data_IF_139912832748
#
_entry.id   IF_139912832748
#
_cell.length_a   1.000
_cell.length_b   1.000
_cell.length_c   1.000
_cell.angle_alpha   90.00
_cell.angle_beta   90.00
_cell.angle_gamma   90.00
#
_symmetry.space_group_name_H-M   'P 1'
#
loop_
_entity.id
_entity.type
_entity.pdbx_description
1 polymer ?
#
# COMPACT_ATOMS: atom_id res chain seq x y z
N UNK A 1 4.09 -69.96 26.89
CA UNK A 1 3.97 -69.49 25.47
C UNK A 1 3.74 -68.34 24.95
N UNK A 2 3.88 -67.57 24.22
CA UNK A 2 3.31 -65.88 24.96
C UNK A 2 2.68 -65.83 23.46
N UNK A 3 1.42 -65.01 23.91
CA UNK A 3 0.71 -64.53 23.06
C UNK A 3 1.11 -63.10 22.62
N UNK A 4 1.13 -62.63 21.47
CA UNK A 4 1.24 -61.47 21.28
C UNK A 4 0.06 -60.94 20.69
N UNK A 5 -0.47 -59.90 21.69
CA UNK A 5 -2.05 -58.41 21.32
C UNK A 5 -1.19 -57.52 19.84
N UNK A 6 -1.57 -57.75 19.26
CA UNK A 6 -1.70 -56.09 18.15
C UNK A 6 -3.37 -55.56 18.94
N UNK A 7 -2.68 -54.28 19.39
CA UNK A 7 -3.71 -53.05 19.27
C UNK A 7 -3.32 -52.47 18.25
N UNK A 8 -4.78 -52.05 17.39
CA UNK A 8 -4.15 -51.19 16.26
C UNK A 8 -5.38 -50.41 16.77
N UNK A 9 -4.53 -48.68 17.16
CA UNK A 9 -5.30 -47.49 17.24
C UNK A 9 -5.33 -47.07 16.07
N UNK A 10 -6.93 -47.08 15.99
CA UNK A 10 -7.53 -46.20 14.89
C UNK A 10 -6.92 -44.34 15.52
N UNK A 11 -6.56 -44.09 15.05
CA UNK A 11 -6.30 -42.17 14.61
C UNK A 11 -7.70 -41.82 14.14
N UNK A 12 -8.88 -41.82 14.62
CA UNK A 12 -9.87 -40.92 13.88
C UNK A 12 -9.25 -39.49 13.71
N UNK A 13 -8.38 -38.94 12.46
CA UNK A 13 -8.41 -37.55 12.33
C UNK A 13 -9.77 -37.40 12.49
N UNK A 14 -10.42 -35.97 13.35
CA UNK A 14 -11.37 -35.12 13.30
C UNK A 14 -10.91 -34.18 12.75
N UNK A 15 -10.73 -34.41 11.29
CA UNK A 15 -10.71 -32.81 10.39
C UNK A 15 -11.79 -32.01 11.34
N UNK A 16 -11.22 -31.11 11.97
CA UNK A 16 -11.88 -29.76 12.28
C UNK A 16 -12.19 -28.76 10.69
N UNK A 17 -13.45 -28.85 10.04
CA UNK A 17 -13.80 -28.09 9.01
C UNK A 17 -13.04 -26.61 10.20
N UNK A 18 -12.33 -26.20 9.49
CA UNK A 18 -12.25 -24.75 9.65
C UNK A 18 -13.05 -23.87 9.69
N UNK A 19 -13.57 -22.82 10.55
CA UNK A 19 -14.95 -22.66 10.02
C UNK A 19 -14.91 -21.77 8.91
N UNK A 20 -15.84 -21.76 7.99
CA UNK A 20 -15.49 -20.55 7.00
C UNK A 20 -15.73 -19.28 7.70
N UNK A 21 -15.08 -18.65 7.82
CA UNK A 21 -14.83 -17.02 8.34
C UNK A 21 -16.19 -16.41 7.79
N UNK A 22 -16.80 -15.80 8.65
CA UNK A 22 -17.86 -15.08 8.51
C UNK A 22 -17.38 -13.89 8.11
N UNK A 23 -18.68 -13.84 6.92
CA UNK A 23 -18.26 -11.98 6.44
C UNK A 23 -17.74 -10.99 7.89
N UNK A 24 -17.04 -9.84 7.11
CA UNK A 24 -17.43 -9.25 8.61
C UNK A 24 -19.15 -8.14 8.62
N UNK A 25 -19.01 -8.11 9.53
CA UNK A 25 -19.74 -6.88 9.96
C UNK A 25 -19.53 -5.35 9.38
N UNK A 26 -19.92 -4.81 9.07
CA UNK A 26 -19.41 -3.22 9.09
C UNK A 26 -20.31 -2.17 9.65
N UNK A 27 -20.25 -1.31 10.70
CA UNK A 27 -20.78 -0.24 10.40
C UNK A 27 -20.04 1.18 10.52
N UNK A 28 -21.00 1.66 9.72
CA UNK A 28 -20.14 3.11 9.00
C UNK A 28 -20.81 4.07 9.38
N UNK A 29 -19.97 5.14 9.49
CA UNK A 29 -19.87 6.48 9.90
C UNK A 29 -19.82 7.48 9.24
N UNK A 30 -20.70 8.23 9.10
CA UNK A 30 -20.52 9.82 7.76
C UNK A 30 -20.59 10.84 9.08
N UNK A 31 -19.93 12.00 8.21
CA UNK A 31 -19.93 13.32 9.00
C UNK A 31 -20.73 14.32 8.05
N UNK A 32 -21.73 14.93 8.23
CA UNK A 32 -22.20 16.36 7.37
C UNK A 32 -21.34 17.12 7.57
N UNK A 33 -20.28 17.72 6.70
CA UNK A 33 -19.44 18.70 6.73
C UNK A 33 -19.78 19.74 5.90
N UNK A 34 -19.50 21.22 5.93
CA UNK A 34 -19.29 22.56 5.12
C UNK A 34 -19.09 22.38 3.96
N UNK A 35 -17.80 21.66 3.84
CA UNK A 35 -17.39 21.50 3.00
C UNK A 35 -16.74 20.42 2.07
N UNK A 36 -16.32 19.66 1.09
CA UNK A 36 -16.30 18.38 0.71
C UNK A 36 -14.47 18.49 1.34
N UNK A 37 -14.26 17.01 1.65
CA UNK A 37 -12.83 16.97 1.71
C UNK A 37 -11.97 16.67 0.40
N UNK A 38 -10.93 17.39 0.42
CA UNK A 38 -10.08 17.16 -0.92
C UNK A 38 -9.19 16.71 -1.06
N UNK A 39 -8.40 16.17 0.02
CA UNK A 39 -7.37 15.45 0.79
C UNK A 39 -7.43 14.68 1.78
N UNK A 40 -6.88 13.48 1.76
CA UNK A 40 -6.84 12.62 3.43
C UNK A 40 -5.28 12.26 3.44
N UNK A 41 -4.73 12.29 4.52
CA UNK A 41 -3.36 11.89 5.05
C UNK A 41 -3.36 11.35 6.59
N UNK A 42 -1.96 10.78 6.38
CA UNK A 42 -1.50 11.09 8.07
C UNK A 42 -0.25 12.24 7.99
N UNK A 43 -0.79 12.35 9.10
CA UNK A 43 0.41 13.96 9.66
C UNK A 43 0.88 13.81 11.45
N UNK A 44 1.67 13.49 11.84
CA UNK A 44 2.71 13.78 13.24
C UNK A 44 1.69 12.18 13.60
N UNK A 45 1.48 11.07 12.80
CA UNK A 45 0.67 9.60 12.92
C UNK A 45 -0.95 9.95 13.11
N UNK A 46 -1.28 11.52 13.33
CA UNK A 46 -2.63 11.67 12.95
C UNK A 46 -3.43 11.19 11.78
N UNK A 47 -4.53 10.98 12.11
CA UNK A 47 -5.57 10.87 10.70
C UNK A 47 -5.87 12.37 10.68
N UNK A 48 -5.51 12.73 9.13
CA UNK A 48 -6.00 14.27 8.67
C UNK A 48 -6.96 14.24 7.90
N UNK A 49 -7.68 15.28 7.53
CA UNK A 49 -8.40 15.67 6.30
C UNK A 49 -8.01 17.17 6.37
N UNK A 50 -8.17 17.38 4.57
CA UNK A 50 -8.45 19.03 4.21
C UNK A 50 -9.53 19.27 3.79
N UNK A 51 -10.63 20.08 3.87
CA UNK A 51 -11.76 20.71 3.34
C UNK A 51 -11.40 21.75 1.88
N UNK A 52 -11.94 21.48 1.40
CA UNK A 52 -12.05 22.44 -0.21
C UNK A 52 -11.93 23.98 0.49
N UNK A 53 -12.38 24.38 1.46
CA UNK A 53 -12.26 25.85 1.91
C UNK A 53 -10.59 26.26 2.67
N UNK A 54 -10.18 24.77 2.37
CA UNK A 54 -8.30 24.82 3.03
C UNK A 54 -7.90 24.66 4.60
N UNK A 55 -9.29 24.31 4.79
CA UNK A 55 -9.41 24.17 6.18
C UNK A 55 -8.52 22.21 6.50
N UNK A 56 -7.99 22.45 7.82
CA UNK A 56 -7.62 20.99 8.82
C UNK A 56 -7.78 20.59 9.45
N UNK A 57 -8.36 19.28 9.64
CA UNK A 57 -9.09 18.89 11.14
C UNK A 57 -8.03 17.11 11.14
N UNK A 58 -8.30 16.92 12.19
CA UNK A 58 -7.94 15.69 13.07
C UNK A 58 -8.81 15.14 12.94
N UNK A 59 -9.18 13.60 12.14
CA UNK A 59 -10.30 13.12 12.74
C UNK A 59 -9.96 12.50 13.50
N UNK A 60 -11.54 11.66 14.39
CA UNK A 60 -11.29 10.38 15.62
C UNK A 60 -13.06 9.99 15.45
N UNK A 61 -12.38 9.47 16.65
CA UNK A 61 -14.06 8.45 16.63
C UNK A 61 -14.31 8.55 18.04
N UNK A 62 -15.72 8.18 18.03
CA UNK A 62 -16.35 8.06 19.34
C UNK A 62 -17.59 7.01 19.24
N UNK A 63 -18.49 7.03 20.68
CA UNK A 63 -20.15 6.44 20.30
C UNK A 63 -20.93 7.23 19.83
N UNK A 64 -20.50 8.07 19.88
CA UNK A 64 -21.23 9.08 18.73
C UNK A 64 -21.58 9.24 17.31
N UNK A 65 -19.98 8.94 16.86
CA UNK A 65 -19.56 8.64 15.69
C UNK A 65 -18.04 9.43 15.18
N UNK A 66 -17.93 10.07 14.13
CA UNK A 66 -16.64 10.76 13.87
C UNK A 66 -16.66 12.12 14.84
N UNK A 67 -15.33 12.31 15.04
CA UNK A 67 -15.03 13.60 15.76
C UNK A 67 -14.01 14.70 15.21
N UNK A 68 -14.16 15.43 14.89
CA UNK A 68 -13.10 16.61 14.24
C UNK A 68 -12.34 17.45 14.61
N UNK A 69 -11.01 17.62 15.13
CA UNK A 69 -10.55 18.62 15.79
C UNK A 69 -9.79 19.96 14.95
N UNK A 70 -9.67 21.02 14.92
CA UNK A 70 -9.09 21.57 14.21
C UNK A 70 -7.82 21.76 13.82
N UNK A 71 -6.83 21.82 13.06
CA UNK A 71 -5.38 22.12 13.47
C UNK A 71 -4.94 22.84 12.25
N UNK A 72 -4.33 23.78 12.74
CA UNK A 72 -3.57 24.61 11.59
C UNK A 72 -2.77 23.47 10.67
N UNK A 73 -2.43 24.39 9.15
CA UNK A 73 -1.85 23.79 8.01
C UNK A 73 -0.80 23.65 8.70
N UNK A 74 -0.26 22.58 8.09
CA UNK A 74 0.81 21.54 8.36
C UNK A 74 2.46 22.63 7.39
N UNK A 75 3.14 22.41 7.96
CA UNK A 75 4.26 23.27 7.48
C UNK A 75 4.74 22.59 6.38
N UNK A 76 5.18 22.88 4.89
CA UNK A 76 5.58 22.86 3.56
C UNK A 76 6.82 21.44 3.81
N UNK A 77 6.61 20.88 3.42
CA UNK A 77 7.54 19.40 3.70
C UNK A 77 9.23 19.89 3.46
N UNK A 78 10.32 19.90 4.07
CA UNK A 78 11.58 20.30 3.66
C UNK A 78 11.99 19.18 2.59
N UNK A 79 12.46 20.34 1.67
CA UNK A 79 12.72 19.78 0.37
C UNK A 79 14.77 18.97 0.53
N UNK A 80 14.51 18.28 -0.12
CA UNK A 80 16.12 17.50 -0.24
C UNK A 80 17.29 18.05 -0.19
N UNK A 81 16.99 19.59 -1.39
CA UNK A 81 18.01 20.20 -1.77
C UNK A 81 19.10 19.75 -2.42
N UNK A 82 18.17 18.77 -3.32
CA UNK A 82 18.89 17.97 -4.41
C UNK A 82 18.94 18.96 -5.60
N UNK A 83 19.70 19.38 -6.44
CA UNK A 83 20.25 20.59 -7.54
C UNK A 83 19.24 19.42 -8.37
N UNK A 84 18.81 18.57 -8.53
CA UNK A 84 18.03 17.61 -9.60
C UNK A 84 17.14 17.30 -8.92
N UNK A 85 16.22 17.48 -7.82
CA UNK A 85 15.25 17.10 -7.33
C UNK A 85 14.18 17.18 -8.38
N UNK A 86 12.99 16.48 -8.04
CA UNK A 86 11.62 16.16 -9.18
C UNK A 86 10.97 17.65 -8.57
N UNK A 87 10.38 18.54 -9.46
CA UNK A 87 9.55 19.67 -9.58
C UNK A 87 8.28 19.39 -8.08
N UNK A 88 7.81 18.12 -8.34
CA UNK A 88 7.04 18.34 -7.28
C UNK A 88 7.53 16.96 -6.06
N UNK A 89 8.62 17.26 -6.06
CA UNK A 89 9.36 16.59 -4.97
C UNK A 89 9.19 16.23 -3.68
N UNK A 90 8.86 14.49 -3.16
CA UNK A 90 8.39 14.10 -2.17
C UNK A 90 9.48 13.49 -1.85
N UNK A 91 9.72 13.86 -0.47
CA UNK A 91 10.71 13.59 0.38
C UNK A 91 10.29 12.35 1.46
N UNK A 92 10.60 11.47 1.49
CA UNK A 92 10.28 10.49 2.85
C UNK A 92 10.84 10.30 3.60
N UNK A 93 10.58 10.05 5.20
CA UNK A 93 11.37 9.35 5.90
C UNK A 93 11.13 8.07 6.65
N UNK A 94 12.59 7.43 7.10
CA UNK A 94 12.33 5.86 7.42
C UNK A 94 12.37 5.89 8.72
N UNK A 95 12.41 4.78 9.86
CA UNK A 95 12.34 4.50 11.06
C UNK A 95 13.66 4.22 11.50
N UNK A 96 14.29 3.51 10.46
CA UNK A 96 15.88 2.49 10.39
C UNK A 96 16.60 2.81 9.97
N UNK A 97 17.10 2.61 9.11
CA UNK A 97 18.48 3.01 8.56
C UNK A 97 18.87 4.20 7.39
N UNK A 98 17.63 4.16 6.96
CA UNK A 98 17.14 5.36 5.95
C UNK A 98 16.58 6.61 6.49
N UNK A 99 17.30 7.29 6.92
CA UNK A 99 16.61 8.78 7.16
C UNK A 99 15.50 9.40 6.15
N UNK A 100 15.82 9.26 5.38
CA UNK A 100 15.10 9.80 4.17
C UNK A 100 15.50 9.63 3.12
N UNK A 101 14.24 9.61 2.03
CA UNK A 101 14.53 9.66 0.47
C UNK A 101 13.87 10.04 -0.45
N UNK A 102 14.23 10.40 -1.55
CA UNK A 102 13.32 10.85 -2.66
C UNK A 102 13.63 10.96 -3.95
N UNK A 103 12.73 10.77 -5.25
CA UNK A 103 13.35 11.04 -6.58
C UNK A 103 13.85 12.30 -6.99
N UNK A 104 14.50 11.56 -8.19
CA UNK A 104 15.48 13.08 -8.74
C UNK A 104 15.72 12.55 -10.10
N UNK A 105 16.25 13.47 -11.12
CA UNK A 105 16.58 13.59 -12.31
C UNK A 105 15.20 13.52 -13.28
N UNK A 106 14.42 14.75 -13.63
CA UNK A 106 13.62 14.56 -14.30
C UNK A 106 13.74 14.00 -15.42
N UNK A 107 12.97 13.00 -16.40
CA UNK A 107 13.16 13.11 -17.64
C UNK A 107 11.64 12.66 -17.99
N UNK A 108 11.43 13.37 -19.18
CA UNK A 108 9.86 12.84 -20.10
C UNK A 108 10.39 11.80 -21.44
N UNK A 109 11.68 10.64 -20.84
CA UNK A 109 11.90 9.75 -21.46
C UNK A 109 10.60 8.37 -21.92
N UNK A 110 10.24 8.96 -21.45
CA UNK A 110 9.13 7.90 -21.09
C UNK A 110 7.32 8.17 -21.38
N UNK A 111 7.45 9.48 -20.53
CA UNK A 111 6.13 9.87 -20.98
C UNK A 111 4.75 9.75 -20.69
N UNK A 112 4.53 8.40 -19.58
CA UNK A 112 3.14 8.11 -19.91
C UNK A 112 2.23 8.96 -19.10
N UNK A 113 2.31 9.83 -18.15
CA UNK A 113 0.94 10.43 -18.00
C UNK A 113 0.26 10.54 -16.86
N UNK A 114 0.38 8.74 -16.39
CA UNK A 114 -0.60 8.09 -15.62
C UNK A 114 -0.65 8.91 -14.22
N UNK A 115 0.45 9.39 -13.82
CA UNK A 115 0.67 10.22 -12.25
C UNK A 115 0.14 11.80 -12.41
N UNK A 116 -0.40 12.16 -13.39
CA UNK A 116 -0.62 13.85 -13.91
C UNK A 116 0.35 14.89 -14.52
N UNK A 117 1.35 14.18 -14.54
CA UNK A 117 2.32 14.65 -15.84
C UNK A 117 3.22 13.89 -16.22
N UNK A 118 4.01 14.23 -17.14
CA UNK A 118 4.90 13.48 -17.85
C UNK A 118 6.17 13.48 -17.85
N UNK A 119 6.82 13.74 -16.50
CA UNK A 119 7.63 13.76 -16.13
C UNK A 119 7.72 12.26 -14.72
N UNK A 120 8.75 11.55 -15.51
CA UNK A 120 9.56 10.40 -14.58
C UNK A 120 10.93 10.73 -14.00
N UNK A 121 11.03 9.95 -13.19
CA UNK A 121 12.17 10.03 -12.38
C UNK A 121 13.36 9.14 -12.92
N UNK A 122 14.45 9.89 -13.33
CA UNK A 122 15.53 9.19 -13.93
C UNK A 122 16.57 8.23 -12.78
N UNK A 123 16.26 8.64 -11.46
CA UNK A 123 17.00 8.18 -10.31
C UNK A 123 16.95 8.25 -9.05
N UNK A 124 16.75 7.69 -8.06
CA UNK A 124 16.97 7.97 -6.51
C UNK A 124 17.79 8.16 -5.80
N UNK A 125 17.74 9.04 -4.71
CA UNK A 125 18.51 9.38 -3.77
C UNK A 125 17.91 9.37 -1.91
N UNK A 126 19.03 8.93 -1.39
CA UNK A 126 18.76 8.60 -0.44
C UNK A 126 19.44 9.27 0.68
N UNK A 127 19.39 9.45 2.19
CA UNK A 127 19.98 9.55 3.33
C UNK A 127 19.65 8.62 4.32
N UNK A 128 21.05 8.13 5.00
CA UNK A 128 21.16 7.06 5.93
C UNK A 128 21.27 7.69 7.01
N UNK A 129 21.07 7.36 8.11
CA UNK A 129 21.05 7.34 9.48
C UNK A 129 22.60 8.56 10.11
N UNK A 130 23.72 7.83 9.61
CA UNK A 130 24.56 8.38 9.56
C UNK A 130 24.99 9.75 8.88
N UNK A 131 24.02 10.30 8.29
CA UNK A 131 24.09 11.67 6.80
C UNK A 131 24.56 10.90 5.73
N UNK A 132 25.01 9.90 5.74
CA UNK A 132 25.87 9.52 4.06
C UNK A 132 24.56 9.65 3.06
N UNK A 133 24.95 10.11 1.98
CA UNK A 133 24.15 10.60 1.21
C UNK A 133 24.39 9.30 -0.36
N UNK A 134 23.84 8.52 -0.84
CA UNK A 134 23.58 7.54 -1.59
C UNK A 134 22.57 7.99 -2.76
N UNK A 135 23.03 7.72 -4.45
CA UNK A 135 22.28 7.70 -5.32
C UNK A 135 22.35 6.57 -6.51
N UNK A 136 21.01 6.17 -7.09
CA UNK A 136 20.89 5.55 -7.53
C UNK A 136 20.31 5.85 -9.06
N UNK A 137 20.81 6.06 -10.10
CA UNK A 137 20.81 6.28 -11.41
C UNK A 137 20.49 5.81 -12.47
N UNK A 138 18.88 5.51 -12.74
CA UNK A 138 18.41 4.34 -14.02
C UNK A 138 19.74 4.71 -15.36
N UNK A 139 19.36 3.82 -16.18
CA UNK A 139 19.91 3.79 -17.67
C UNK A 139 18.62 4.41 -18.49
N UNK A 140 18.75 4.55 -19.45
CA UNK A 140 18.03 5.42 -20.28
C UNK A 140 16.82 4.14 -20.93
N UNK A 141 17.22 2.71 -20.44
CA UNK A 141 16.10 2.16 -20.79
C UNK A 141 15.13 2.11 -19.91
N UNK A 142 15.15 2.18 -18.65
CA UNK A 142 13.76 2.78 -17.82
C UNK A 142 13.64 3.97 -16.60
N UNK A 143 12.39 3.97 -16.56
CA UNK A 143 12.61 5.54 -15.23
C UNK A 143 11.75 4.64 -14.22
N UNK A 144 11.66 5.69 -12.84
CA UNK A 144 10.84 5.28 -11.39
C UNK A 144 9.91 5.76 -12.26
N UNK A 145 8.58 5.41 -11.92
CA UNK A 145 7.08 5.59 -12.65
C UNK A 145 6.70 5.76 -11.13
N UNK A 146 6.39 6.78 -10.35
CA UNK A 146 6.24 6.66 -9.04
C UNK A 146 6.41 8.11 -8.39
N UNK A 147 5.74 8.27 -7.42
CA UNK A 147 5.77 10.10 -6.84
C UNK A 147 7.11 9.87 -5.58
N UNK A 148 6.90 9.07 -4.75
CA UNK A 148 7.87 8.66 -3.86
C UNK A 148 7.96 7.66 -3.37
N UNK A 149 9.15 6.92 -3.14
CA UNK A 149 10.04 6.05 -2.85
C UNK A 149 9.13 5.48 -1.54
N UNK A 150 9.36 4.36 -1.30
CA UNK A 150 8.15 3.42 0.00
C UNK A 150 9.64 3.05 0.93
N UNK A 151 9.55 3.28 2.36
CA UNK A 151 10.74 2.92 2.58
C UNK A 151 9.98 2.14 3.74
N UNK A 152 10.35 0.18 3.67
CA UNK A 152 10.00 -0.92 4.38
C UNK A 152 11.32 -1.50 4.53
N UNK A 153 10.70 -2.32 6.00
CA UNK A 153 11.73 -3.67 6.31
C UNK A 153 11.30 -4.82 5.17
N UNK A 154 11.42 -4.81 4.25
CA UNK A 154 10.65 -5.94 3.15
C UNK A 154 10.86 -7.31 3.48
N UNK A 155 11.97 -7.75 3.77
CA UNK A 155 12.82 -9.54 4.44
C UNK A 155 12.30 -9.44 6.24
N UNK A 156 11.90 -8.42 6.54
CA UNK A 156 11.66 -8.70 8.01
C UNK A 156 12.71 -8.81 8.92
N UNK A 157 14.38 -8.17 8.51
CA UNK A 157 15.40 -8.41 9.37
C UNK A 157 15.85 -7.44 10.24
N UNK A 158 14.53 -5.99 9.82
CA UNK A 158 14.97 -5.13 10.77
C UNK A 158 15.73 -3.75 10.29
N UNK A 159 16.19 -4.15 8.68
CA UNK A 159 16.94 -2.96 8.16
C UNK A 159 15.21 -2.54 7.23
N UNK A 160 15.51 -1.28 6.95
CA UNK A 160 14.73 -0.77 5.71
C UNK A 160 15.16 -1.09 4.36
N UNK A 161 14.71 -1.39 3.57
CA UNK A 161 15.00 -1.17 2.12
C UNK A 161 13.66 -0.35 1.45
N UNK A 162 14.12 -0.10 0.13
CA UNK A 162 13.26 0.59 -0.87
C UNK A 162 12.19 -0.37 -1.80
N UNK A 163 10.86 -0.34 -1.87
CA UNK A 163 9.87 -0.44 -2.50
C UNK A 163 9.99 1.06 -3.71
N UNK A 164 10.17 0.24 -5.07
CA UNK A 164 10.10 1.06 -5.81
C UNK A 164 8.97 0.50 -7.23
N UNK A 165 8.30 1.52 -7.94
CA UNK A 165 7.58 0.68 -9.55
C UNK A 165 8.54 1.60 -10.28
N UNK A 166 9.43 0.60 -11.22
CA UNK A 166 10.45 0.83 -12.07
C UNK A 166 9.52 0.07 -13.29
N UNK A 167 9.34 1.28 -14.63
CA UNK A 167 9.17 1.04 -15.82
C UNK A 167 10.60 1.43 -16.96
N UNK A 168 10.08 0.09 -17.53
CA UNK A 168 11.02 -0.17 -18.61
C UNK A 168 10.34 0.39 -19.89
N UNK A 169 11.58 1.30 -20.51
CA UNK A 169 10.65 2.29 -21.66
C UNK A 169 9.98 1.13 -23.06
N UNK A 170 10.45 -0.49 -23.23
CA UNK A 170 9.47 -1.12 -24.04
C UNK A 170 9.19 -2.37 -23.51
N UNK A 171 8.54 -2.82 -22.05
CA UNK A 171 7.89 -3.47 -21.28
C UNK A 171 7.49 -3.46 -19.98
N UNK A 172 6.96 -1.91 -19.72
CA UNK A 172 5.97 -1.61 -18.77
C UNK A 172 7.25 -1.45 -17.28
N UNK A 173 6.04 -1.49 -16.10
CA UNK A 173 6.20 -1.31 -15.18
C UNK A 173 6.57 -2.92 -14.51
N UNK A 174 7.70 -2.52 -13.26
CA UNK A 174 7.87 -4.34 -12.20
C UNK A 174 8.02 -3.04 -11.32
N UNK A 175 8.20 -4.06 -10.34
CA UNK A 175 8.19 -3.60 -8.69
C UNK A 175 9.99 -3.92 -8.57
N UNK A 176 10.33 -3.21 -8.07
CA UNK A 176 11.77 -3.33 -7.69
C UNK A 176 12.27 -3.38 -6.06
N UNK A 177 12.84 -3.61 -5.44
CA UNK A 177 13.54 -4.25 -4.03
C UNK A 177 14.89 -3.29 -3.93
N UNK A 178 15.57 -2.09 -3.40
CA UNK A 178 16.84 -1.93 -3.51
C UNK A 178 17.29 -1.46 -1.92
N UNK A 179 18.18 -2.17 -1.76
CA UNK A 179 18.77 -2.28 -0.90
C UNK A 179 20.18 -1.39 -0.51
N UNK A 180 20.52 -0.82 1.17
CA UNK A 180 21.74 -0.33 1.24
C UNK A 180 22.71 -1.26 1.41
N UNK A 181 24.37 -1.37 0.71
CA UNK A 181 25.07 -2.13 1.10
C UNK A 181 26.13 -1.34 0.72
N UNK A 182 27.78 -1.88 1.93
CA UNK A 182 28.60 -0.99 1.63
C UNK A 182 29.07 -0.35 0.45
N UNK A 183 28.58 -0.69 -0.62
CA UNK A 183 29.10 -0.40 -1.92
C UNK A 183 28.00 0.76 -2.67
N UNK A 184 27.17 1.25 -1.32
CA UNK A 184 26.36 1.90 -2.29
C UNK A 184 24.80 1.32 -2.76
N UNK A 185 23.86 1.67 -3.00
CA UNK A 185 22.60 1.04 -3.46
C UNK A 185 22.81 0.12 -4.71
N UNK A 186 21.85 -1.16 -4.49
CA UNK A 186 21.58 -1.97 -5.02
C UNK A 186 20.70 -2.69 -5.62
N UNK A 187 20.13 -2.66 -6.53
CA UNK A 187 18.95 -3.29 -6.84
C UNK A 187 19.29 -4.65 -6.56
N UNK A 188 18.31 -4.95 -5.30
CA UNK A 188 18.25 -6.60 -4.66
C UNK A 188 17.10 -7.48 -5.88
N UNK A 189 16.14 -6.73 -5.96
CA UNK A 189 15.31 -8.05 -6.49
C UNK A 189 14.20 -7.15 -7.81
N UNK A 190 13.82 -7.95 -8.52
CA UNK A 190 13.11 -7.34 -9.26
C UNK A 190 11.60 -8.14 -9.95
N UNK A 191 10.45 -7.86 -10.20
CA UNK A 191 9.23 -8.63 -10.94
C UNK A 191 9.67 -8.90 -12.24
N UNK A 192 9.34 -9.68 -13.12
CA UNK A 192 9.02 -9.58 -14.55
C UNK A 192 8.10 -8.18 -14.62
N UNK A 193 8.60 -7.12 -15.73
CA UNK A 193 7.83 -6.22 -16.03
C UNK A 193 6.72 -6.52 -17.07
N UNK A 194 5.64 -5.78 -16.95
CA UNK A 194 4.31 -6.12 -16.99
C UNK A 194 4.01 -6.63 -18.90
N UNK A 195 5.14 -6.59 -19.42
CA UNK A 195 5.45 -6.75 -21.00
C UNK A 195 5.03 -5.87 -22.10
N UNK A 196 4.32 -5.12 -21.84
CA UNK A 196 4.47 -3.94 -22.85
C UNK A 196 4.60 -2.35 -22.63
N UNK A 197 5.00 -1.45 -22.95
CA UNK A 197 5.37 -0.23 -22.19
C UNK A 197 3.94 0.61 -22.05
N UNK A 198 4.26 1.55 -21.33
CA UNK A 198 2.40 2.02 -21.02
C UNK A 198 1.71 0.97 -20.29
N UNK A 199 2.67 0.05 -19.48
CA UNK A 199 1.69 -0.52 -18.57
C UNK A 199 2.24 -0.58 -17.35
N UNK A 200 1.28 -0.34 -16.26
CA UNK A 200 2.01 0.52 -14.87
C UNK A 200 1.04 -0.50 -14.08
N UNK A 201 1.76 -0.55 -12.57
CA UNK A 201 0.91 -1.21 -11.21
C UNK A 201 1.01 -0.17 -10.35
N UNK A 202 0.56 -0.44 -9.19
CA UNK A 202 0.27 0.47 -8.27
C UNK A 202 0.54 -0.67 -6.69
N UNK A 203 1.78 -0.37 -6.26
CA UNK A 203 1.69 -1.14 -4.88
C UNK A 203 0.74 -0.72 -3.93
N UNK A 204 0.10 -1.60 -3.19
CA UNK A 204 -0.70 -1.77 -1.88
C UNK A 204 -0.14 -1.65 -0.68
N UNK A 205 0.82 -2.74 -0.24
CA UNK A 205 1.54 -2.45 0.33
C UNK A 205 2.53 -3.83 0.88
N UNK A 206 3.31 -4.07 2.09
CA UNK A 206 4.04 -4.99 2.41
C UNK A 206 3.81 -5.55 3.89
N UNK A 207 3.39 -7.02 3.80
CA UNK A 207 3.27 -7.66 4.64
C UNK A 207 2.95 -9.24 4.63
N UNK A 208 2.76 -10.29 5.63
CA UNK A 208 2.59 -11.71 5.60
C UNK A 208 1.36 -12.06 5.88
N UNK A 209 0.94 -11.84 4.33
CA UNK A 209 -0.55 -11.74 3.61
C UNK A 209 -0.97 -13.12 3.41
N UNK A 210 -0.16 -14.01 3.28
CA UNK A 210 -0.29 -15.29 3.34
C UNK A 210 -0.61 -16.00 4.52
N UNK A 211 0.40 -15.66 5.98
CA UNK A 211 0.22 -16.18 7.15
C UNK A 211 1.71 -17.66 7.40
N UNK A 212 2.23 -17.19 6.27
CA UNK A 212 3.41 -18.27 6.42
C UNK A 212 4.64 -17.59 6.85
N UNK A 213 4.90 -16.71 7.35
CA UNK A 213 5.66 -16.15 8.16
C UNK A 213 6.73 -15.60 7.29
N UNK A 214 6.68 -15.47 6.25
CA UNK A 214 7.38 -14.64 5.05
C UNK A 214 6.61 -13.36 4.75
N UNK A 215 7.06 -12.10 4.41
CA UNK A 215 6.39 -10.97 4.09
C UNK A 215 6.29 -10.62 2.09
N UNK A 216 5.06 -10.60 1.39
CA UNK A 216 4.47 -10.21 0.76
C UNK A 216 4.48 -8.73 0.15
N UNK A 217 4.89 -8.42 -0.93
CA UNK A 217 4.57 -7.31 -1.55
C UNK A 217 3.10 -7.31 -2.60
N UNK A 218 2.18 -6.48 -1.63
CA UNK A 218 0.98 -6.65 -2.58
C UNK A 218 1.17 -5.56 -3.41
N UNK A 219 0.69 -5.71 -4.83
CA UNK A 219 -0.19 -4.29 -6.05
C UNK A 219 -0.69 -4.71 -6.63
N UNK A 220 -1.31 -3.82 -7.36
CA UNK A 220 -2.86 -3.96 -8.23
C UNK A 220 -1.95 -3.75 -9.87
N UNK A 221 -1.78 -4.82 -10.61
CA UNK A 221 -1.68 -4.84 -11.89
C UNK A 221 -2.18 -4.47 -12.93
N UNK A 222 -1.77 -3.35 -13.73
CA UNK A 222 -2.90 -2.64 -14.60
C UNK A 222 -3.65 -2.20 -14.23
N UNK A 223 -4.19 -0.96 -13.01
CA UNK A 223 -4.99 -0.87 -12.19
C UNK A 223 -6.61 -0.25 -13.11
N UNK A 224 -6.15 0.54 -14.17
CA UNK A 224 -7.03 0.46 -15.33
C UNK A 224 -7.65 -0.06 -16.31
N UNK A 225 -7.23 -1.14 -16.96
CA UNK A 225 -7.43 -1.96 -17.39
C UNK A 225 -8.00 -3.63 -17.05
N UNK A 226 -6.77 -4.15 -16.76
CA UNK A 226 -6.47 -5.61 -15.70
C UNK A 226 -7.01 -6.03 -14.69
N UNK A 227 -6.50 -4.58 -13.76
CA UNK A 227 -7.39 -4.69 -12.44
C UNK A 227 -6.90 -6.02 -11.46
N UNK A 228 -5.70 -6.28 -11.32
CA UNK A 228 -5.46 -7.54 -10.72
C UNK A 228 -4.50 -7.48 -9.52
N UNK A 229 -5.37 -7.97 -8.24
CA UNK A 229 -4.28 -7.68 -7.30
C UNK A 229 -3.36 -8.93 -7.30
N UNK A 230 -2.61 -8.79 -7.12
CA UNK A 230 -1.42 -10.15 -6.90
C UNK A 230 -0.30 -9.75 -5.75
N UNK A 231 0.01 -10.93 -5.00
CA UNK A 231 0.91 -10.85 -4.11
C UNK A 231 2.48 -11.12 -4.63
N UNK A 232 3.51 -10.38 -4.49
CA UNK A 232 4.76 -11.13 -4.86
C UNK A 232 5.62 -11.49 -3.96
N UNK A 233 6.72 -12.94 -3.83
CA UNK A 233 7.16 -13.09 -2.86
C UNK A 233 8.60 -12.57 -3.03
N UNK A 234 9.09 -12.40 -2.42
CA UNK A 234 11.04 -12.03 -2.42
C UNK A 234 11.86 -13.34 -2.20
N UNK A 235 12.08 -13.98 -3.67
CA UNK A 235 13.15 -15.26 -4.01
C UNK A 235 14.10 -14.63 -4.70
N UNK A 236 15.55 -14.73 -3.81
CA UNK A 236 17.03 -14.81 -4.29
C UNK A 236 16.77 -12.93 -4.49
N UNK A 237 17.15 -13.07 -6.14
CA UNK A 237 17.13 -11.91 -6.79
C UNK A 237 15.83 -10.95 -7.83
N UNK A 238 14.45 -11.96 -7.28
CA UNK A 238 13.83 -12.23 -7.98
C UNK A 238 12.55 -12.12 -6.94
N UNK A 239 11.14 -10.79 -7.37
CA UNK A 239 10.08 -11.16 -7.07
C UNK A 239 9.19 -11.95 -7.63
N UNK A 240 8.94 -12.71 -7.22
CA UNK A 240 7.86 -13.84 -7.93
C UNK A 240 6.63 -14.01 -7.76
N UNK A 241 5.35 -13.84 -8.72
CA UNK A 241 3.95 -14.02 -8.17
C UNK A 241 3.49 -15.10 -7.68
N UNK A 242 2.65 -15.11 -7.02
CA UNK A 242 2.32 -16.43 -5.66
C UNK A 242 0.96 -16.19 -5.91
N UNK A 243 -0.03 -15.54 -5.59
CA UNK A 243 -1.22 -15.41 -5.78
C UNK A 243 -1.99 -14.51 -6.08
N UNK A 244 -2.98 -14.40 -7.00
CA UNK A 244 -4.09 -12.97 -7.33
C UNK A 244 -5.30 -13.14 -7.47
N UNK A 245 -5.76 -12.00 -7.35
CA UNK A 245 -7.38 -12.24 -7.60
C UNK A 245 -7.72 -10.93 -8.81
N UNK A 246 -8.89 -11.41 -9.43
CA UNK A 246 -8.73 -9.89 -10.28
C UNK A 246 -10.25 -9.21 -9.43
N UNK A 247 -10.11 -7.95 -10.49
CA UNK A 247 -11.45 -7.23 -9.94
C UNK A 247 -11.44 -6.04 -9.36
N UNK A 248 -10.17 -5.52 -9.12
CA UNK A 248 -9.55 -4.07 -8.22
C UNK A 248 -9.04 -3.04 -9.02
N UNK A 249 -9.17 -1.75 -8.18
CA UNK A 249 -8.45 -0.75 -8.93
C UNK A 249 -8.03 0.36 -8.01
N UNK A 250 -6.72 0.48 -7.62
CA UNK A 250 -6.39 1.05 -6.97
C UNK A 250 -6.03 2.96 -7.50
N UNK A 251 -5.99 3.11 -8.51
CA UNK A 251 -5.77 4.38 -9.32
C UNK A 251 -6.69 4.93 -10.35
N UNK A 252 -6.68 6.34 -10.24
CA UNK A 252 -7.32 6.96 -11.36
C UNK A 252 -6.48 7.38 -12.30
N UNK A 253 -6.37 6.99 -13.89
CA UNK A 253 -5.31 7.41 -14.68
C UNK A 253 -5.57 9.62 -14.84
N UNK A 254 -4.15 9.45 -14.44
CA UNK A 254 -3.83 11.04 -14.36
C UNK A 254 -4.08 11.78 -13.01
N UNK A 255 -4.40 11.30 -11.92
CA UNK A 255 -4.24 11.22 -10.74
C UNK A 255 -3.21 11.03 -10.29
N UNK A 256 -2.55 12.62 -9.25
CA UNK A 256 -1.56 12.11 -8.22
C UNK A 256 -1.67 11.10 -6.98
N UNK A 257 -2.90 10.82 -6.64
CA UNK A 257 -3.25 10.14 -5.72
C UNK A 257 -2.69 8.63 -5.77
N UNK A 258 -1.56 7.72 -4.73
CA UNK A 258 -1.59 6.71 -5.17
C UNK A 258 -1.92 5.68 -3.92
N UNK A 259 -2.69 6.31 -2.89
CA UNK A 259 -2.74 5.71 -1.66
C UNK A 259 -4.54 5.41 -1.80
N UNK A 260 -4.94 4.91 -2.61
CA UNK A 260 -6.32 4.59 -2.53
C UNK A 260 -6.98 2.95 -1.74
N UNK A 261 -5.44 2.61 -1.69
CA UNK A 261 -5.36 1.17 -1.01
C UNK A 261 -4.64 1.12 0.33
N UNK A 262 -4.98 0.19 1.08
CA UNK A 262 -4.04 0.20 2.34
C UNK A 262 -4.21 -1.78 2.94
N UNK A 263 -3.53 -1.55 3.68
CA UNK A 263 -3.51 -3.16 4.77
C UNK A 263 -3.14 -3.05 5.85
N UNK A 264 -4.49 -4.01 7.08
CA UNK A 264 -4.46 -4.16 8.11
C UNK A 264 -5.25 -5.35 8.72
N UNK A 265 -4.73 -5.64 9.66
CA UNK A 265 -5.66 -7.19 10.28
C UNK A 265 -7.13 -6.58 10.59
N UNK A 266 -8.05 -6.77 9.72
CA UNK A 266 -9.44 -6.06 10.03
C UNK A 266 -10.13 -7.44 10.60
N UNK A 267 -10.39 -8.76 10.66
CA UNK A 267 -10.87 -9.45 11.01
C UNK A 267 -10.14 -10.06 12.66
N UNK A 268 -8.63 -9.76 12.99
CA UNK A 268 -8.09 -9.86 13.85
C UNK A 268 -7.48 -11.51 14.44
N UNK A 269 -7.47 -12.09 13.01
CA UNK A 269 -6.70 -13.36 12.88
C UNK A 269 -4.99 -13.20 13.35
N UNK A 270 -4.59 -11.86 12.80
CA UNK A 270 -3.24 -11.64 12.92
C UNK A 270 -2.20 -11.53 11.71
N UNK A 271 -3.24 -12.06 10.60
CA UNK A 271 -2.67 -11.82 9.17
C UNK A 271 -3.23 -10.08 8.65
N UNK A 272 -2.24 -9.51 7.98
CA UNK A 272 -3.10 -8.64 7.48
C UNK A 272 -3.44 -8.85 5.85
N UNK A 273 -5.00 -8.02 6.18
CA UNK A 273 -6.02 -7.87 5.52
C UNK A 273 -5.80 -6.63 4.35
N UNK A 274 -6.37 -6.68 3.02
CA UNK A 274 -5.92 -5.72 1.74
C UNK A 274 -7.61 -5.24 1.93
N UNK A 275 -7.19 -3.97 1.66
CA UNK A 275 -8.40 -2.56 1.72
C UNK A 275 -8.15 -2.01 0.29
N UNK A 276 -9.31 -2.78 -0.80
CA UNK A 276 -8.80 -2.16 -2.20
C UNK A 276 -9.93 -2.09 -2.84
N UNK A 277 -10.25 -0.98 -3.60
CA UNK A 277 -11.33 -0.70 -3.86
C UNK A 277 -12.03 -1.32 -4.99
N UNK A 278 -13.03 -1.60 -5.31
CA UNK A 278 -13.57 -2.74 -6.83
C UNK A 278 -13.14 -2.17 -8.31
N UNK A 279 -12.50 -2.90 -9.45
CA UNK A 279 -12.41 -2.06 -10.57
C UNK A 279 -13.00 -1.12 -11.04
N UNK A 280 -14.21 -0.68 -10.33
CA UNK A 280 -14.82 0.83 -10.73
C UNK A 280 -14.28 2.09 -9.80
N UNK A 281 -13.41 1.30 -8.98
CA UNK A 281 -13.20 2.58 -7.76
C UNK A 281 -14.36 2.82 -7.08
N UNK A 282 -15.21 1.81 -6.59
CA UNK A 282 -16.48 2.75 -5.81
C UNK A 282 -17.07 2.23 -5.11
N UNK A 283 -17.04 0.68 -4.13
CA UNK A 283 -16.95 -0.13 -3.57
C UNK A 283 -15.78 -0.39 -3.14
N UNK A 284 -15.47 -0.49 -1.38
CA UNK A 284 -14.29 -0.99 -1.19
C UNK A 284 -14.44 -1.85 -0.56
N UNK A 285 -13.84 -3.06 -0.74
CA UNK A 285 -13.41 -4.84 -0.75
C UNK A 285 -12.46 -4.94 0.55
N UNK A 286 -12.88 -5.45 1.56
CA UNK A 286 -11.34 -5.95 2.33
C UNK A 286 -11.69 -7.52 2.00
N UNK A 287 -10.53 -7.64 1.58
CA UNK A 287 -10.01 -9.09 1.36
C UNK A 287 -8.31 -9.66 1.74
N UNK A 288 -8.49 -10.92 1.99
CA UNK A 288 -7.66 -11.88 2.29
C UNK A 288 -7.17 -12.82 1.78
N UNK A 289 -5.61 -12.84 1.73
CA UNK A 289 -4.70 -14.03 0.90
C UNK A 289 -4.60 -15.12 2.54
N UNK A 290 -4.98 -14.98 3.51
CA UNK A 290 -4.40 -16.13 4.69
C UNK A 290 -4.67 -17.58 4.49
N UNK A 291 -3.83 -18.24 4.51
CA UNK A 291 -3.11 -19.15 4.24
C UNK A 291 -2.95 -19.88 2.15
N UNK A 292 -2.97 -19.18 2.02
CA UNK A 292 -2.41 -18.83 0.24
C UNK A 292 -3.80 -19.05 -0.56
N UNK A 293 -5.22 -18.55 0.03
CA UNK A 293 -6.46 -18.67 -0.39
C UNK A 293 -7.06 -17.06 -0.09
N UNK A 294 -7.69 -16.76 -1.69
CA UNK A 294 -8.26 -15.37 -1.66
C UNK A 294 -9.59 -15.75 -1.16
N UNK A 295 -10.56 -14.79 -0.32
CA UNK A 295 -11.69 -14.70 0.14
C UNK A 295 -11.81 -12.91 0.39
N UNK A 296 -13.09 -12.47 -0.03
CA UNK A 296 -13.65 -11.28 0.18
C UNK A 296 -14.34 -11.45 1.78
N UNK A 297 -13.85 -11.15 2.53
CA UNK A 297 -14.28 -10.31 4.16
C UNK A 297 -15.67 -9.68 4.31
N UNK A 298 -15.37 -8.62 3.46
CA UNK A 298 -16.47 -7.44 3.95
C UNK A 298 -16.63 -6.55 2.23
N UNK A 299 -17.75 -5.80 1.82
CA UNK A 299 -17.36 -4.56 1.06
C UNK A 299 -18.56 -3.46 1.12
N UNK A 300 -17.84 -2.45 1.67
CA UNK A 300 -18.73 -0.72 1.65
C UNK A 300 -19.31 -0.61 0.96
N UNK A 301 -20.70 -0.05 0.56
CA UNK A 301 -21.19 0.34 -1.21
C UNK A 301 -20.99 1.86 -0.47
N UNK A 302 -20.68 2.35 -1.89
CA UNK A 302 -20.57 3.70 -1.99
C UNK A 302 -21.57 4.31 -3.13
N UNK A 303 -22.17 5.55 -3.14
CA UNK A 303 -22.60 6.16 -3.72
C UNK A 303 -21.67 6.92 -4.76
N UNK A 304 -20.88 7.23 -4.56
CA UNK A 304 -19.35 7.78 -5.31
C UNK A 304 -18.27 7.22 -4.97
N UNK A 305 -17.46 7.47 -6.31
CA UNK A 305 -16.17 6.64 -6.46
C UNK A 305 -15.06 7.10 -5.31
N UNK A 306 -14.29 6.16 -5.13
CA UNK A 306 -13.06 6.41 -3.81
C UNK A 306 -11.48 6.89 -4.86
N UNK A 307 -11.61 8.46 -4.77
CA UNK A 307 -10.17 8.72 -5.41
C UNK A 307 -9.21 9.63 -4.91
N UNK A 308 -9.55 9.49 -2.90
CA UNK A 308 -8.96 9.93 -2.22
C UNK A 308 -8.06 8.82 -2.00
N UNK A 309 -6.68 8.95 -0.91
CA UNK A 309 -6.45 7.75 0.11
C UNK A 309 -7.22 7.34 1.06
N UNK A 310 -6.65 5.97 1.28
CA UNK A 310 -7.85 5.29 2.09
C UNK A 310 -6.41 5.16 3.01
N UNK A 311 -7.17 4.88 4.50
CA UNK A 311 -6.52 5.07 5.62
C UNK A 311 -6.94 3.44 6.68
N UNK A 312 -6.58 2.89 7.09
CA UNK A 312 -6.85 1.88 8.25
C UNK A 312 -5.93 2.07 9.80
N UNK A 313 -6.61 2.98 10.80
CA UNK A 313 -6.11 3.59 11.65
C UNK A 313 -7.40 3.33 12.93
N UNK A 314 -6.57 3.03 14.04
CA UNK A 314 -7.22 2.79 15.40
C UNK A 314 -7.58 4.11 15.58
N UNK A 315 -9.02 4.94 15.72
CA UNK A 315 -9.52 6.45 15.81
C UNK A 315 -10.28 6.24 17.00
N UNK A 316 -10.35 4.89 18.13
CA UNK A 316 -11.42 4.96 19.68
C UNK A 316 -10.23 4.05 20.44
N UNK A 317 -9.29 3.69 19.68
CA UNK A 317 -8.27 3.19 20.76
C UNK A 317 -8.63 1.97 21.65
N UNK A 318 -9.06 1.06 20.86
CA UNK A 318 -9.68 -0.42 21.12
C UNK A 318 -9.26 -1.24 20.65
N UNK A 319 -7.96 -0.79 20.29
CA UNK A 319 -7.18 -1.55 19.44
C UNK A 319 -7.27 -2.27 18.16
N UNK A 320 -8.56 -2.00 17.43
CA UNK A 320 -8.74 -2.26 16.17
C UNK A 320 -8.55 -1.34 15.56
N UNK A 321 -8.29 -1.91 14.17
CA UNK A 321 -8.38 -0.56 12.96
C UNK A 321 -9.73 -0.17 12.39
N UNK A 322 -10.28 1.25 12.21
CA UNK A 322 -11.41 1.57 11.31
C UNK A 322 -10.70 1.70 9.84
N UNK A 323 -11.55 1.58 8.67
CA UNK A 323 -10.98 2.43 7.73
C UNK A 323 -11.88 3.67 7.59
N UNK A 324 -10.77 4.80 7.27
CA UNK A 324 -11.08 6.02 6.57
C UNK A 324 -10.91 6.11 5.28
N UNK A 325 -12.16 6.78 4.59
CA UNK A 325 -12.54 7.24 3.47
C UNK A 325 -12.92 8.20 2.86
N UNK A 326 -13.12 8.75 1.80
CA UNK A 326 -13.77 9.89 1.47
C UNK A 326 -14.52 9.82 -0.01
N UNK A 327 -15.30 8.78 -0.78
CA UNK A 327 -15.97 8.76 -1.62
C UNK A 327 -16.71 10.03 -1.84
N UNK A 328 -16.45 11.11 -2.98
CA UNK A 328 -16.91 12.32 -3.68
C UNK A 328 -16.62 13.03 -2.81
N UNK A 329 -15.35 12.86 -1.57
CA UNK A 329 -15.05 13.93 -1.14
C UNK A 329 -15.85 14.03 0.45
N UNK A 330 -17.23 13.06 0.52
CA UNK A 330 -17.49 12.66 2.12
C UNK A 330 -16.98 11.80 2.60
N UNK A 331 -16.52 12.31 3.92
CA UNK A 331 -16.08 12.02 4.89
C UNK A 331 -17.13 10.48 5.29
N UNK A 332 -16.18 9.18 5.75
CA UNK A 332 -16.71 7.55 5.99
C UNK A 332 -15.91 7.49 7.13
N UNK A 333 -15.87 6.66 7.99
CA UNK A 333 -15.50 6.04 8.79
C UNK A 333 -15.98 4.53 9.32
N UNK A 334 -15.19 3.25 9.01
CA UNK A 334 -15.90 2.03 9.11
C UNK A 334 -15.50 1.26 9.74
N UNK A 335 -16.24 0.75 11.07
CA UNK A 335 -15.55 0.02 11.85
C UNK A 335 -16.21 -1.66 11.67
N UNK A 336 -15.45 -2.33 11.55
CA UNK A 336 -15.44 -3.98 11.42
C UNK A 336 -15.31 -4.75 12.53
N UNK A 337 -16.80 -5.72 12.18
CA UNK A 337 -16.36 -6.71 13.55
C UNK A 337 -17.10 -7.88 12.84
N UNK A 338 -15.62 -9.18 14.19
CA UNK A 338 -15.41 -10.64 13.03
C UNK A 338 -16.91 -11.42 13.59
#
# INVERSE_FOLDING_TARGET
MVRAVFVFALLLSVLAAAPAARALDAREFGAELPHLVDWLGRIDGAVVIRLADGSHHVVGLDEQGITLSPRPEPLPPVGSSDPAAMPDEIVVTGENNIRAAWYRKPTERYGHAVLGDAIEAGGLALRLEGGYRENLDLTTEAVFEDRAPRIVDIDGDGVDEILAVKSYTRAGAALAVIETSDRGLRMAAESEPIGLPFRWLNPVGVGDFDGDGRREIAAVITPHIGGILRLFEWRDERLEPETEAPGFSNHAIGSPEQGLSTAADMDGDGIPDLLVPDAARRNLRVVTFSFGRFRQLAEVVNTDTIDLALLAQDLDGDGRREAILAPGGRLKVVVFKP
#
